data_IF_570582093261
#
_entry.id   IF_570582093261
#
_cell.length_a   1.000
_cell.length_b   1.000
_cell.length_c   1.000
_cell.angle_alpha   90.00
_cell.angle_beta   90.00
_cell.angle_gamma   90.00
#
_symmetry.space_group_name_H-M   'P 1'
#
loop_
_entity.id
_entity.type
_entity.pdbx_description
1 polymer ?
#
# COMPACT_ATOMS: atom_id res chain seq x y z
N UNK A 1 -6.01 5.65 -22.15
CA UNK A 1 -5.91 5.79 -20.30
C UNK A 1 -5.33 4.89 -19.48
N UNK A 2 -4.31 5.24 -18.58
CA UNK A 2 -3.84 4.14 -18.06
C UNK A 2 -4.63 3.70 -16.58
N UNK A 3 -5.03 2.31 -16.17
CA UNK A 3 -5.46 1.93 -14.91
C UNK A 3 -4.36 1.07 -14.30
N UNK A 4 -4.23 2.43 -13.03
CA UNK A 4 -3.03 2.00 -12.13
C UNK A 4 -3.08 0.74 -10.94
N UNK A 5 -4.22 0.57 -10.77
CA UNK A 5 -4.90 -0.15 -10.03
C UNK A 5 -4.59 0.46 -8.41
N UNK A 6 -4.42 1.51 -8.09
CA UNK A 6 -4.02 1.95 -7.13
C UNK A 6 -4.86 1.39 -5.67
N UNK A 7 -4.50 0.78 -4.49
CA UNK A 7 -4.91 0.31 -3.26
C UNK A 7 -5.32 1.78 -2.63
N UNK A 8 -6.81 2.08 -2.01
CA UNK A 8 -6.59 3.07 -1.24
C UNK A 8 -6.92 2.89 -0.06
N UNK A 9 -6.63 3.51 1.00
CA UNK A 9 -7.02 3.35 2.41
C UNK A 9 -7.80 4.61 2.68
N UNK A 10 -8.85 4.37 3.64
CA UNK A 10 -9.79 4.90 4.42
C UNK A 10 -9.63 5.50 5.70
N UNK A 11 -8.64 6.32 6.45
CA UNK A 11 -8.73 6.89 8.00
C UNK A 11 -10.24 7.16 8.25
N UNK A 12 -10.69 6.46 9.63
CA UNK A 12 -11.62 7.02 9.97
C UNK A 12 -11.31 8.33 11.27
N UNK A 13 -10.42 8.30 11.83
CA UNK A 13 -9.55 9.69 13.03
C UNK A 13 -8.27 10.04 12.45
N UNK A 14 -7.97 11.24 13.16
CA UNK A 14 -6.36 11.46 13.24
C UNK A 14 -5.75 10.60 13.52
N UNK A 15 -5.70 9.68 14.48
CA UNK A 15 -5.06 8.64 14.93
C UNK A 15 -4.21 7.81 13.53
N UNK A 16 -5.91 6.95 12.76
CA UNK A 16 -5.69 6.61 11.62
C UNK A 16 -5.08 7.08 10.50
N UNK A 17 -4.63 8.66 10.14
CA UNK A 17 -4.36 9.00 9.77
C UNK A 17 -2.86 8.56 9.25
N UNK A 18 -2.27 8.63 10.63
CA UNK A 18 -1.19 8.26 11.10
C UNK A 18 -0.31 6.80 10.55
N UNK A 19 -1.14 6.04 11.37
CA UNK A 19 -1.19 4.60 11.46
C UNK A 19 -1.22 3.49 9.68
N UNK A 20 -1.96 4.28 8.92
CA UNK A 20 -2.38 4.33 7.42
C UNK A 20 -1.29 4.66 6.64
N UNK A 21 -1.27 5.64 7.15
CA UNK A 21 0.40 6.39 6.41
C UNK A 21 1.50 5.68 6.47
N UNK A 22 2.18 4.91 7.35
CA UNK A 22 3.10 4.04 7.76
C UNK A 22 2.54 2.29 7.31
N UNK A 23 1.39 2.01 7.36
CA UNK A 23 1.27 0.85 6.45
C UNK A 23 0.62 0.89 5.31
N UNK A 24 0.34 2.17 4.88
CA UNK A 24 0.28 2.09 3.13
C UNK A 24 1.69 2.22 2.83
N UNK A 25 2.41 3.06 3.35
CA UNK A 25 4.42 3.03 2.92
C UNK A 25 4.51 1.53 2.96
N UNK A 26 4.51 0.70 3.87
CA UNK A 26 4.90 -0.61 4.39
C UNK A 26 4.24 -1.56 2.55
N UNK A 27 2.42 -1.40 2.79
CA UNK A 27 2.51 -2.32 1.42
C UNK A 27 2.54 -1.80 -0.33
N UNK A 28 2.97 -0.33 0.19
CA UNK A 28 3.96 -0.12 -1.11
C UNK A 28 4.94 -1.08 -1.44
N UNK A 29 5.66 -0.98 -0.28
CA UNK A 29 7.03 -1.56 -0.59
C UNK A 29 7.41 -2.87 -0.97
N UNK A 30 6.08 -3.69 -0.37
CA UNK A 30 5.76 -5.07 -0.29
C UNK A 30 5.58 -5.27 -2.04
N UNK A 31 4.34 -4.81 -1.92
CA UNK A 31 3.55 -4.78 -3.33
C UNK A 31 4.55 -4.28 -4.96
N UNK A 32 4.90 -3.03 -4.95
CA UNK A 32 5.30 -2.22 -6.05
C UNK A 32 4.11 -1.52 -6.30
N UNK A 33 3.58 -1.49 -5.86
CA UNK A 33 1.80 -0.50 -6.38
C UNK A 33 1.95 1.10 -5.49
N UNK A 34 1.98 1.87 -6.24
CA UNK A 34 1.50 3.10 -5.72
C UNK A 34 0.39 3.16 -4.88
N UNK A 35 0.28 3.57 -3.38
CA UNK A 35 -0.99 3.41 -2.49
C UNK A 35 -1.12 4.99 -2.06
N UNK A 36 -2.78 4.96 -2.10
CA UNK A 36 -3.26 6.48 -1.87
C UNK A 36 -4.08 6.12 -0.64
N UNK A 37 -4.16 7.24 0.14
CA UNK A 37 -4.67 7.93 1.00
C UNK A 37 -5.92 8.60 1.30
N UNK A 38 -7.45 8.41 1.19
CA UNK A 38 -8.34 9.29 0.54
C UNK A 38 -8.92 9.14 2.04
N UNK A 39 -9.21 10.62 2.15
CA UNK A 39 -10.07 10.77 3.74
C UNK A 39 -11.23 12.06 3.59
N UNK A 40 -12.06 12.12 4.45
CA UNK A 40 -12.90 13.46 4.48
C UNK A 40 -12.62 14.47 4.94
N UNK A 41 -12.83 15.56 4.32
CA UNK A 41 -12.16 16.31 5.10
C UNK A 41 -12.60 17.23 6.78
N UNK A 42 -13.55 16.72 7.04
CA UNK A 42 -13.74 16.55 9.04
C UNK A 42 -12.45 15.80 9.42
N UNK A 43 -12.14 14.75 8.91
CA UNK A 43 -11.17 13.79 9.35
C UNK A 43 -9.65 14.46 9.56
N UNK A 44 -9.59 14.85 8.67
CA UNK A 44 -7.90 16.10 8.11
C UNK A 44 -7.97 17.33 8.82
N UNK A 45 -8.93 18.21 8.82
CA UNK A 45 -9.32 19.37 9.76
C UNK A 45 -9.41 19.36 11.23
N UNK A 46 -9.61 17.89 11.81
CA UNK A 46 -9.60 17.46 12.76
C UNK A 46 -8.73 17.74 13.92
N UNK A 47 -8.41 18.14 14.97
CA UNK A 47 -7.00 18.06 15.94
C UNK A 47 -7.57 17.23 17.26
N UNK A 48 -6.33 16.22 17.32
CA UNK A 48 -6.50 14.77 18.31
C UNK A 48 -5.10 15.37 18.85
N UNK A 49 -5.19 14.49 19.91
CA UNK A 49 -3.43 13.54 20.79
C UNK A 49 -3.42 12.64 19.80
N UNK A 50 -2.26 12.49 19.58
CA UNK A 50 -2.09 10.98 18.39
C UNK A 50 -1.06 10.23 19.57
N UNK A 51 -0.86 8.65 19.55
CA UNK A 51 0.06 7.94 19.75
C UNK A 51 0.97 7.65 19.06
N UNK A 52 2.72 7.74 19.50
CA UNK A 52 3.52 7.72 18.18
C UNK A 52 4.42 6.51 18.67
N UNK A 53 4.11 5.87 19.42
CA UNK A 53 4.51 4.49 20.49
C UNK A 53 5.36 3.77 19.08
N UNK A 54 6.69 3.40 19.03
CA UNK A 54 7.19 2.96 17.93
C UNK A 54 6.95 1.21 18.29
N UNK A 55 6.32 0.69 18.85
CA UNK A 55 5.67 -0.59 19.23
C UNK A 55 4.43 -0.64 18.33
N UNK A 56 3.66 0.25 19.03
CA UNK A 56 1.64 0.41 18.83
C UNK A 56 1.51 -0.14 17.17
N UNK A 57 2.01 0.27 16.19
CA UNK A 57 1.94 -0.34 14.87
C UNK A 57 3.03 -1.64 14.45
N UNK A 58 2.17 -2.86 14.57
CA UNK A 58 3.10 -3.87 14.13
C UNK A 58 2.67 -3.99 12.99
N UNK A 59 3.87 -3.88 11.88
CA UNK A 59 3.50 -4.07 10.58
C UNK A 59 3.89 -5.52 10.38
N UNK A 60 2.87 -6.74 9.72
CA UNK A 60 3.53 -7.67 9.49
C UNK A 60 3.56 -8.38 8.07
N UNK A 61 4.57 -8.46 7.29
CA UNK A 61 4.79 -9.07 6.33
C UNK A 61 4.41 -10.36 5.85
N UNK A 62 4.03 -10.81 4.72
CA UNK A 62 3.04 -12.33 4.43
C UNK A 62 4.72 -12.95 4.23
N UNK A 63 4.76 -14.00 5.11
CA UNK A 63 6.22 -14.92 4.89
C UNK A 63 5.79 -16.00 3.86
N UNK A 64 4.20 -15.85 3.38
CA UNK A 64 3.97 -16.93 2.60
C UNK A 64 3.39 -16.83 1.47
N UNK A 65 3.80 -15.33 0.83
CA UNK A 65 3.66 -14.81 -0.45
C UNK A 65 5.34 -15.53 -1.04
N UNK A 66 5.29 -15.81 -2.46
CA UNK A 66 6.05 -16.53 -3.14
C UNK A 66 6.35 -15.23 -4.49
N UNK A 67 7.76 -14.41 -4.07
CA UNK A 67 7.51 -13.22 -4.72
C UNK A 67 7.95 -14.08 -5.96
N UNK A 68 7.99 -13.31 -7.18
CA UNK A 68 8.26 -13.51 -8.75
C UNK A 68 9.27 -13.62 -8.67
N UNK A 69 9.70 -13.69 -10.32
CA UNK A 69 10.96 -13.82 -10.42
C UNK A 69 11.38 -12.34 -11.14
N UNK A 70 12.16 -11.66 -10.34
CA UNK A 70 12.61 -10.11 -10.88
C UNK A 70 11.80 -9.21 -10.33
N UNK A 71 10.99 -9.81 -9.60
CA UNK A 71 10.44 -9.14 -8.19
C UNK A 71 9.07 -7.58 -8.31
N UNK A 72 8.45 -7.36 -7.68
CA UNK A 72 7.11 -6.31 -8.20
C UNK A 72 7.43 -5.32 -8.53
N UNK A 73 8.89 -4.85 -8.42
CA UNK A 73 9.33 -3.19 -8.69
C UNK A 73 9.41 -2.59 -9.75
N UNK A 74 8.86 -1.14 -10.19
CA UNK A 74 9.32 -0.74 -11.60
C UNK A 74 10.25 -0.93 -12.00
N UNK A 75 10.82 -1.43 -13.01
CA UNK A 75 12.06 -1.14 -13.33
C UNK A 75 12.27 -0.81 -15.00
N UNK A 76 13.42 -0.43 -15.90
CA UNK A 76 13.49 -0.59 -17.17
C UNK A 76 15.01 -1.14 -17.70
N UNK A 77 14.34 -1.89 -18.69
CA UNK A 77 13.49 -1.42 -20.17
C UNK A 77 12.51 -2.43 -19.16
N UNK A 78 11.21 -2.26 -19.41
CA UNK A 78 9.99 -2.97 -18.83
C UNK A 78 8.82 -2.92 -20.09
N UNK A 79 8.68 -3.46 -21.28
CA UNK A 79 7.63 -3.92 -21.85
C UNK A 79 6.22 -3.22 -21.41
N UNK A 80 5.21 -2.54 -21.67
CA UNK A 80 4.42 -2.15 -21.56
C UNK A 80 3.16 -3.52 -21.16
N UNK A 81 3.42 -4.70 -21.94
CA UNK A 81 2.10 -5.57 -21.73
C UNK A 81 2.98 -6.37 -20.33
N UNK A 82 4.50 -6.61 -20.10
CA UNK A 82 5.03 -7.12 -19.06
C UNK A 82 4.38 -5.90 -18.04
N UNK A 83 4.30 -4.74 -17.73
CA UNK A 83 3.87 -4.52 -16.64
C UNK A 83 2.47 -4.38 -16.26
N UNK A 84 1.92 -4.92 -17.49
CA UNK A 84 -0.21 -4.56 -17.26
C UNK A 84 0.42 -5.79 -16.76
N UNK A 85 0.32 -6.95 -17.33
CA UNK A 85 0.93 -8.29 -16.61
C UNK A 85 1.05 -8.43 -15.34
N UNK A 86 2.25 -8.24 -15.01
CA UNK A 86 2.66 -7.99 -13.03
C UNK A 86 1.79 -7.31 -12.42
N UNK A 87 1.18 -6.11 -12.91
CA UNK A 87 0.23 -5.52 -12.43
C UNK A 87 -1.41 -5.99 -11.91
N UNK A 88 -1.35 -6.95 -12.74
CA UNK A 88 -2.43 -7.43 -12.72
C UNK A 88 -2.71 -8.98 -11.95
N UNK A 89 -1.49 -10.05 -12.56
CA UNK A 89 -1.24 -11.09 -11.87
C UNK A 89 -0.37 -11.15 -10.53
N UNK A 90 0.64 -10.39 -10.42
CA UNK A 90 1.03 -10.00 -9.25
C UNK A 90 1.23 -9.71 -7.89
N UNK A 91 0.82 -7.89 -8.78
CA UNK A 91 0.93 -6.90 -7.57
C UNK A 91 -0.08 -6.95 -6.82
N UNK A 92 -1.45 -6.85 -7.64
CA UNK A 92 -2.77 -7.16 -6.64
C UNK A 92 -2.66 -8.03 -6.16
N UNK A 93 -2.10 -9.78 -6.29
CA UNK A 93 -2.01 -10.82 -5.74
C UNK A 93 -1.17 -10.41 -4.11
N UNK A 94 -0.31 -9.60 -4.28
CA UNK A 94 0.30 -9.20 -3.56
C UNK A 94 0.01 -8.16 -1.96
N UNK A 95 -0.83 -7.38 -2.84
CA UNK A 95 -1.84 -6.68 -2.09
C UNK A 95 -2.68 -7.42 -1.42
N UNK A 96 -3.43 -7.76 -2.04
CA UNK A 96 -4.02 -8.90 -1.17
C UNK A 96 -3.45 -9.92 -0.23
N UNK A 97 -2.69 -10.71 -0.16
CA UNK A 97 -1.75 -11.18 0.72
C UNK A 97 -1.15 -9.76 1.85
N UNK A 98 -1.20 -9.05 1.89
CA UNK A 98 -0.51 -7.92 2.50
C UNK A 98 -1.76 -7.54 3.44
N UNK A 99 -3.18 -7.13 2.90
CA UNK A 99 -4.11 -6.46 3.35
C UNK A 99 -5.11 -7.78 4.32
N UNK A 100 -4.41 -9.00 4.06
CA UNK A 100 -5.46 -10.13 5.29
C UNK A 100 -5.26 -9.78 6.40
#
# INVERSE_FOLDING_TARGET
MVDAMIPIVNPAGVQDIVDYGLWGWALSRFSGCWVGVKSVHDTVEASASVSIEPNRLKLAMPDDFLMPEGGLNIRRPDPFLDQERRLHEEKLAAVAAFAR
#
